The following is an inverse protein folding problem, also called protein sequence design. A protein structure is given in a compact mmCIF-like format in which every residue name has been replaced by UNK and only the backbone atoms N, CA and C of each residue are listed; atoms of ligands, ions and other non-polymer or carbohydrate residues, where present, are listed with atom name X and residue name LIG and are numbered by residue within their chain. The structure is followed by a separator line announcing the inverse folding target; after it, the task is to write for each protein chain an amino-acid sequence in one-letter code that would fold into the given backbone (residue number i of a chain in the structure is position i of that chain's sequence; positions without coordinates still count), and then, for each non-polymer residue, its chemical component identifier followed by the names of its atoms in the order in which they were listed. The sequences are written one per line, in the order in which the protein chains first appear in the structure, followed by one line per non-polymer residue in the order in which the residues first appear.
data_IF_527880198435
#
_entry.id   IF_527880198435
#
_cell.length_a   1.000
_cell.length_b   1.000
_cell.length_c   1.000
_cell.angle_alpha   90.00
_cell.angle_beta   90.00
_cell.angle_gamma   90.00
#
_symmetry.space_group_name_H-M   'P 1'
#
loop_
_entity.id
_entity.type
_entity.pdbx_description
1 polymer ?
#
# COMPACT_ATOMS: atom_id res chain seq x y z
N UNK A 1 21.59 10.22 -34.72
CA UNK A 1 22.47 10.72 -34.62
C UNK A 1 22.75 11.90 -35.79
N UNK A 2 21.65 13.01 -35.29
CA UNK A 2 21.27 13.73 -35.68
C UNK A 2 21.90 15.49 -34.69
N UNK A 3 22.31 15.07 -33.55
CA UNK A 3 22.27 16.67 -32.81
C UNK A 3 23.90 17.49 -33.38
N UNK A 4 24.88 16.89 -33.53
CA UNK A 4 25.90 17.39 -34.34
C UNK A 4 26.06 18.17 -35.36
N UNK A 5 25.06 18.56 -35.96
CA UNK A 5 24.66 18.99 -37.37
C UNK A 5 24.60 20.84 -37.02
N UNK A 6 25.82 22.03 -37.55
CA UNK A 6 26.41 23.21 -37.07
C UNK A 6 25.02 23.73 -37.65
N UNK A 7 23.93 23.30 -38.55
CA UNK A 7 22.68 24.16 -38.59
C UNK A 7 21.93 24.67 -37.72
N UNK A 8 21.90 23.07 -36.99
CA UNK A 8 20.81 23.24 -35.62
C UNK A 8 21.03 23.56 -34.30
N UNK A 9 19.96 24.70 -34.72
CA UNK A 9 20.68 25.58 -33.18
C UNK A 9 19.74 25.76 -31.98
N UNK A 10 20.41 25.16 -31.39
CA UNK A 10 19.98 24.51 -29.70
C UNK A 10 19.36 25.39 -28.68
N UNK A 11 20.19 26.62 -28.97
CA UNK A 11 19.56 27.80 -28.26
C UNK A 11 18.80 28.88 -28.66
N UNK A 12 17.51 28.14 -29.65
CA UNK A 12 16.28 28.95 -30.25
C UNK A 12 15.36 28.80 -29.28
N UNK A 13 14.60 30.02 -28.74
CA UNK A 13 14.08 30.03 -27.15
C UNK A 13 12.88 29.90 -28.41
N UNK A 14 11.51 29.10 -28.02
CA UNK A 14 9.81 29.75 -28.27
C UNK A 14 9.72 31.44 -27.62
N UNK A 15 8.67 31.66 -28.08
CA UNK A 15 7.96 32.92 -27.82
C UNK A 15 7.80 33.00 -26.06
N UNK A 16 8.00 31.94 -25.53
CA UNK A 16 7.93 31.71 -24.39
C UNK A 16 9.00 31.66 -23.23
N UNK A 17 10.09 31.68 -24.02
CA UNK A 17 11.50 31.82 -23.57
C UNK A 17 11.68 30.35 -23.39
N UNK A 18 11.04 29.42 -23.59
CA UNK A 18 11.87 28.11 -23.18
C UNK A 18 12.79 27.24 -24.81
N UNK A 19 13.24 26.52 -24.11
CA UNK A 19 14.48 25.86 -24.90
C UNK A 19 13.92 24.22 -25.01
N UNK A 20 14.12 23.72 -26.72
CA UNK A 20 14.00 22.24 -27.06
C UNK A 20 13.92 21.08 -25.71
N UNK A 21 15.32 21.57 -25.16
CA UNK A 21 15.72 20.38 -24.02
C UNK A 21 14.52 20.78 -22.73
N UNK A 22 14.48 21.96 -22.50
CA UNK A 22 13.26 22.22 -21.56
C UNK A 22 12.08 21.41 -21.32
N UNK A 23 11.58 21.36 -22.79
CA UNK A 23 10.15 20.55 -23.15
C UNK A 23 10.52 19.51 -23.28
N UNK A 24 11.28 18.91 -23.60
CA UNK A 24 11.97 17.51 -23.70
C UNK A 24 12.16 16.99 -22.04
N UNK A 25 12.22 17.80 -21.09
CA UNK A 25 13.18 17.34 -19.62
C UNK A 25 11.66 17.70 -18.81
N UNK A 26 10.23 18.30 -19.39
CA UNK A 26 9.04 18.03 -19.19
C UNK A 26 8.37 17.17 -19.57
N UNK A 27 8.84 16.49 -20.11
CA UNK A 27 7.96 15.37 -20.87
C UNK A 27 8.01 13.89 -20.32
N UNK A 28 9.36 14.13 -19.97
CA UNK A 28 10.09 12.49 -19.25
C UNK A 28 9.88 12.75 -17.85
N UNK A 29 10.24 13.66 -17.49
CA UNK A 29 10.26 13.77 -15.85
C UNK A 29 8.77 13.58 -14.90
N UNK A 30 7.69 13.31 -15.84
CA UNK A 30 6.69 13.14 -15.11
C UNK A 30 6.43 10.94 -14.92
N UNK A 31 7.46 10.75 -15.32
CA UNK A 31 6.94 9.14 -15.32
C UNK A 31 8.66 8.35 -13.70
N UNK A 32 9.41 8.99 -13.64
CA UNK A 32 10.37 8.39 -13.00
C UNK A 32 11.19 9.53 -11.87
N UNK A 33 11.17 10.97 -12.56
CA UNK A 33 12.22 12.24 -11.62
C UNK A 33 12.11 11.77 -10.08
N UNK A 34 11.08 12.04 -9.43
CA UNK A 34 10.96 12.24 -8.30
C UNK A 34 11.75 11.62 -7.29
N UNK A 35 11.96 10.18 -7.24
CA UNK A 35 12.77 9.57 -6.23
C UNK A 35 14.37 9.99 -6.47
N UNK A 36 14.88 10.42 -8.08
CA UNK A 36 16.07 10.18 -8.12
C UNK A 36 16.47 12.09 -7.97
N UNK A 37 15.93 12.98 -7.68
CA UNK A 37 15.57 14.13 -7.46
C UNK A 37 15.48 14.74 -6.21
N UNK A 38 15.21 14.12 -5.53
CA UNK A 38 15.42 13.85 -3.75
C UNK A 38 16.68 13.44 -3.29
N UNK A 39 17.06 12.23 -3.95
CA UNK A 39 18.48 11.89 -4.01
C UNK A 39 19.43 12.77 -4.46
N UNK A 40 19.21 13.35 -5.76
CA UNK A 40 20.24 14.34 -6.12
C UNK A 40 20.42 15.72 -5.42
N UNK A 41 18.88 15.92 -5.28
CA UNK A 41 19.16 17.46 -3.81
C UNK A 41 19.57 17.28 -2.75
N UNK A 42 19.72 16.07 -2.26
CA UNK A 42 20.48 15.56 -0.89
C UNK A 42 22.19 15.93 -1.27
N UNK A 43 22.19 15.28 -2.07
CA UNK A 43 23.68 15.09 -2.71
C UNK A 43 24.19 16.70 -2.99
N UNK A 44 23.69 17.44 -3.79
CA UNK A 44 24.01 18.98 -4.03
C UNK A 44 23.54 20.13 -2.96
N UNK A 45 22.65 19.64 -2.29
CA UNK A 45 22.78 20.43 -0.74
C UNK A 45 24.02 20.24 0.33
N UNK A 46 24.75 19.36 0.61
CA UNK A 46 25.70 19.27 0.71
C UNK A 46 27.19 19.98 0.27
N UNK A 47 26.95 20.03 -0.89
CA UNK A 47 27.94 20.35 -1.82
C UNK A 47 28.30 21.31 -2.17
N UNK A 48 27.63 22.85 -2.21
CA UNK A 48 27.33 23.72 -2.35
C UNK A 48 26.73 24.79 -1.69
N UNK A 49 27.70 26.17 -1.39
CA UNK A 49 27.17 27.09 -0.64
C UNK A 49 25.85 28.24 -1.56
N UNK A 50 24.76 28.29 -0.52
CA UNK A 50 23.72 28.80 -0.95
C UNK A 50 23.90 30.33 -1.65
N UNK A 51 23.36 30.43 -2.73
CA UNK A 51 23.23 31.80 -3.72
C UNK A 51 21.69 31.92 -3.41
N UNK A 52 21.51 32.54 -2.49
CA UNK A 52 19.59 33.50 -2.35
C UNK A 52 19.00 34.06 -3.53
N UNK A 53 17.96 33.41 -4.20
CA UNK A 53 17.27 35.00 -4.85
C UNK A 53 15.54 34.21 -4.31
N UNK A 54 14.94 35.07 -3.86
CA UNK A 54 13.59 35.26 -2.97
C UNK A 54 12.60 35.30 -4.26
N UNK A 55 11.59 34.47 -4.52
CA UNK A 55 10.73 34.81 -5.69
C UNK A 55 9.50 35.08 -4.32
N UNK A 56 9.40 36.04 -4.48
CA UNK A 56 7.88 36.98 -3.95
C UNK A 56 7.06 36.39 -5.09
N UNK A 57 6.30 36.05 -4.30
CA UNK A 57 4.85 35.88 -4.86
C UNK A 57 3.55 36.09 -4.37
N UNK A 58 2.99 37.00 -4.58
CA UNK A 58 1.81 38.03 -4.16
C UNK A 58 0.59 37.36 -4.24
N UNK A 59 0.17 37.09 -2.62
CA UNK A 59 -1.29 36.81 -2.04
C UNK A 59 -1.76 37.31 -2.82
N UNK A 60 -2.86 36.84 -3.36
CA UNK A 60 -4.28 36.73 -4.24
C UNK A 60 -5.42 35.79 -4.02
N UNK A 61 -5.81 36.26 -2.36
CA UNK A 61 -7.08 35.25 -2.17
C UNK A 61 -8.28 35.94 -2.74
N UNK A 62 -9.05 35.56 -3.70
CA UNK A 62 -10.15 35.51 -3.94
C UNK A 62 -10.81 34.42 -4.37
N UNK A 63 -11.85 33.88 -3.32
CA UNK A 63 -12.76 32.73 -3.43
C UNK A 63 -13.76 32.93 -4.80
N UNK A 64 -13.92 31.73 -5.05
CA UNK A 64 -15.09 31.06 -5.56
C UNK A 64 -14.88 30.13 -6.98
N UNK A 65 -14.90 28.84 -6.76
CA UNK A 65 -15.64 27.68 -7.50
C UNK A 65 -14.50 26.44 -8.67
N UNK A 66 -13.92 25.30 -7.44
CA UNK A 66 -14.24 24.78 -7.84
C UNK A 66 -13.20 23.66 -6.40
N UNK A 67 -13.71 23.48 -5.73
CA UNK A 67 -13.26 22.03 -4.86
C UNK A 67 -13.61 21.39 -3.98
N UNK A 68 -14.48 20.39 -5.15
CA UNK A 68 -14.82 19.40 -4.18
C UNK A 68 -13.57 18.14 -4.54
N UNK A 69 -12.56 17.63 -6.01
CA UNK A 69 -11.41 16.79 -5.67
C UNK A 69 -10.46 16.38 -4.77
N UNK A 70 -9.60 17.79 -4.11
CA UNK A 70 -9.04 17.69 -3.64
C UNK A 70 -8.99 17.03 -2.24
N UNK A 71 -10.10 17.10 -1.84
CA UNK A 71 -10.64 16.88 -0.44
C UNK A 71 -11.25 15.78 -0.64
N UNK A 72 -11.51 15.04 -1.08
CA UNK A 72 -11.77 13.51 -1.22
C UNK A 72 -10.96 12.27 -1.56
N UNK A 73 -9.96 12.96 -1.76
CA UNK A 73 -8.71 12.18 -2.20
C UNK A 73 -7.81 12.11 -0.86
N UNK A 74 -7.81 13.11 0.44
CA UNK A 74 -7.13 13.16 1.39
C UNK A 74 -7.74 12.13 2.12
N UNK A 75 -9.29 12.33 2.35
CA UNK A 75 -10.07 11.42 2.76
C UNK A 75 -9.83 10.04 2.94
N UNK A 76 -9.62 9.86 1.34
CA UNK A 76 -9.54 8.04 1.47
C UNK A 76 -8.02 7.96 1.49
N UNK A 77 -7.02 8.37 1.74
CA UNK A 77 -5.67 8.53 2.40
C UNK A 77 -5.82 8.08 3.81
N UNK A 78 -6.38 9.22 4.38
CA UNK A 78 -7.09 9.32 6.33
C UNK A 78 -7.79 7.79 6.26
N UNK A 79 -8.50 7.14 5.71
CA UNK A 79 -9.01 6.60 6.03
C UNK A 79 -8.80 5.30 5.45
N UNK A 80 -7.74 5.15 4.97
CA UNK A 80 -6.82 3.89 4.63
C UNK A 80 -5.14 3.84 5.29
N UNK A 81 -5.02 4.81 5.93
CA UNK A 81 -4.16 5.12 6.99
C UNK A 81 -4.74 4.78 8.32
N UNK A 82 -5.84 4.74 8.56
CA UNK A 82 -6.64 4.42 9.97
C UNK A 82 -6.55 2.41 9.57
N UNK A 83 -7.48 2.26 8.40
CA UNK A 83 -7.37 0.63 8.89
C UNK A 83 -5.97 0.42 8.92
N UNK A 84 -5.12 0.66 8.11
CA UNK A 84 -3.59 0.40 8.29
C UNK A 84 -3.08 0.31 9.87
N UNK A 85 -3.24 1.37 10.66
CA UNK A 85 -2.75 1.28 11.55
C UNK A 85 -3.48 0.79 12.48
N UNK A 86 -4.69 0.14 12.43
CA UNK A 86 -5.59 -0.88 13.09
C UNK A 86 -4.78 -2.01 13.07
N UNK A 87 -4.68 -2.69 11.42
CA UNK A 87 -4.32 -3.73 11.34
C UNK A 87 -2.88 -3.84 11.80
N UNK A 88 -2.16 -2.68 12.23
CA UNK A 88 -0.50 -2.83 12.89
C UNK A 88 -0.84 -2.90 14.26
N UNK A 89 -1.90 -2.27 14.75
CA UNK A 89 -1.70 -2.43 16.33
C UNK A 89 -2.43 -3.44 16.69
N UNK A 90 -3.25 -4.75 16.00
CA UNK A 90 -4.09 -5.86 15.97
C UNK A 90 -2.86 -6.79 15.97
N UNK A 91 -2.25 -7.15 15.17
CA UNK A 91 -0.89 -7.89 14.91
C UNK A 91 0.08 -8.03 15.61
N UNK A 92 0.21 -6.46 15.93
CA UNK A 92 1.11 -5.89 17.09
C UNK A 92 1.10 -6.80 18.72
N UNK A 93 -0.38 -6.61 19.12
CA UNK A 93 -0.81 -7.38 20.14
C UNK A 93 -0.58 -8.90 19.92
N UNK A 94 -0.95 -9.18 18.74
CA UNK A 94 -1.60 -10.48 18.88
C UNK A 94 0.21 -11.43 18.32
N UNK A 95 1.23 -10.51 17.99
CA UNK A 95 2.58 -11.21 18.19
C UNK A 95 3.03 -11.47 20.01
N UNK A 96 2.80 -10.11 20.68
CA UNK A 96 2.28 -10.78 22.06
C UNK A 96 1.34 -11.79 22.96
N UNK A 97 0.40 -11.88 22.50
CA UNK A 97 -0.52 -12.46 22.97
C UNK A 97 -0.49 -14.15 22.40
N UNK A 98 0.36 -14.60 22.83
CA UNK A 98 0.78 -15.91 22.19
C UNK A 98 -0.24 -16.76 22.31
N UNK A 99 -0.53 -17.45 21.63
CA UNK A 99 -1.97 -18.85 22.04
C UNK A 99 -1.23 -20.25 22.58
N UNK A 100 -1.49 -20.28 23.34
CA UNK A 100 -0.75 -21.45 24.17
C UNK A 100 0.29 -21.59 25.19
N UNK A 101 0.33 -20.13 25.32
CA UNK A 101 0.93 -19.93 26.62
C UNK A 101 2.73 -19.93 26.74
N UNK A 102 3.16 -19.61 27.28
CA UNK A 102 5.04 -20.29 27.16
C UNK A 102 5.14 -21.43 28.26
N UNK A 103 6.07 -22.21 27.99
CA UNK A 103 6.42 -23.44 28.00
C UNK A 103 7.33 -23.52 29.17
N UNK A 104 6.87 -24.12 30.56
CA UNK A 104 7.63 -23.80 31.73
C UNK A 104 8.69 -24.87 32.53
N UNK A 105 8.90 -26.07 31.54
CA UNK A 105 9.64 -26.58 31.87
C UNK A 105 11.32 -26.98 30.94
N UNK A 106 12.04 -26.77 31.76
CA UNK A 106 13.67 -26.72 31.91
C UNK A 106 13.92 -27.94 30.63
N UNK A 107 14.55 -27.57 29.67
CA UNK A 107 15.38 -26.30 28.90
C UNK A 107 14.50 -25.34 28.34
N UNK A 108 13.23 -25.61 27.84
CA UNK A 108 12.35 -24.78 26.97
C UNK A 108 11.69 -23.69 27.65
N UNK A 109 12.33 -23.68 28.74
CA UNK A 109 11.74 -22.32 29.40
C UNK A 109 11.19 -20.83 29.09
N UNK A 110 9.95 -20.58 28.51
CA UNK A 110 10.11 -18.82 27.93
C UNK A 110 9.77 -19.06 26.22
N UNK A 111 9.79 -20.16 26.12
CA UNK A 111 9.41 -20.58 24.64
C UNK A 111 8.02 -20.81 24.71
N UNK A 112 7.14 -20.27 23.56
CA UNK A 112 5.66 -20.73 23.34
C UNK A 112 5.52 -22.41 23.07
N UNK A 113 4.41 -22.53 23.81
CA UNK A 113 4.33 -24.21 24.44
C UNK A 113 4.18 -25.00 23.13
N UNK A 114 3.91 -24.24 21.53
CA UNK A 114 3.30 -25.14 20.67
C UNK A 114 4.39 -24.58 19.43
N UNK A 115 5.73 -24.11 19.35
CA UNK A 115 6.27 -23.83 18.47
C UNK A 115 6.69 -24.75 17.37
N UNK A 116 6.70 -25.65 17.82
CA UNK A 116 7.17 -27.05 16.86
C UNK A 116 6.05 -27.63 15.46
N UNK A 117 4.79 -26.92 16.55
CA UNK A 117 3.22 -27.26 15.84
C UNK A 117 3.69 -25.84 13.64
N UNK A 118 3.79 -26.32 13.22
CA UNK A 118 3.66 -25.78 12.10
C UNK A 118 2.62 -24.78 11.64
N UNK A 119 1.58 -25.02 12.37
CA UNK A 119 0.19 -23.86 12.44
C UNK A 119 0.82 -22.69 13.31
N UNK A 120 2.16 -22.93 13.93
CA UNK A 120 2.07 -21.81 15.17
C UNK A 120 3.04 -21.09 14.33
N UNK A 121 3.73 -21.57 13.63
CA UNK A 121 4.82 -20.61 12.66
C UNK A 121 3.89 -19.94 11.59
N UNK A 122 3.36 -20.80 11.41
CA UNK A 122 2.11 -20.35 10.16
C UNK A 122 1.77 -19.08 10.58
N UNK A 123 1.30 -18.88 11.95
CA UNK A 123 0.61 -17.62 12.78
C UNK A 123 1.64 -16.57 12.50
N UNK A 124 3.13 -17.09 13.06
CA UNK A 124 4.21 -15.55 13.56
C UNK A 124 4.47 -15.25 12.60
N UNK A 125 4.61 -16.05 11.06
CA UNK A 125 5.04 -15.58 10.15
C UNK A 125 3.73 -14.86 9.29
N UNK A 126 2.63 -15.01 9.27
CA UNK A 126 1.48 -14.26 8.53
C UNK A 126 1.59 -13.13 9.53
N UNK A 127 1.31 -13.03 10.95
CA UNK A 127 1.38 -12.04 11.55
C UNK A 127 3.03 -10.54 11.63
N UNK A 128 3.85 -11.38 11.26
CA UNK A 128 4.73 -10.30 10.83
C UNK A 128 4.70 -10.02 9.29
N UNK A 129 4.01 -10.49 8.43
CA UNK A 129 4.22 -10.08 7.19
C UNK A 129 3.05 -8.93 7.35
N UNK A 130 1.93 -9.39 7.96
CA UNK A 130 0.81 -8.26 8.08
C UNK A 130 1.12 -6.83 8.73
N UNK A 131 1.92 -7.01 9.44
CA UNK A 131 2.67 -5.90 10.54
C UNK A 131 3.14 -5.16 9.71
N UNK A 132 4.44 -5.82 8.65
CA UNK A 132 5.40 -4.99 7.98
C UNK A 132 4.17 -4.30 6.96
N UNK A 133 3.56 -4.73 6.41
CA UNK A 133 3.04 -4.56 5.23
C UNK A 133 2.26 -3.27 5.79
N UNK A 134 1.18 -3.86 6.69
CA UNK A 134 0.90 -2.51 7.32
C UNK A 134 1.77 -0.95 7.47
N UNK A 135 2.40 -1.62 8.29
CA UNK A 135 3.87 -0.05 8.41
C UNK A 135 4.00 0.73 7.09
N UNK A 136 4.34 -0.49 6.25
CA UNK A 136 4.79 0.21 4.60
C UNK A 136 3.74 0.95 4.11
N UNK A 137 2.41 0.51 4.34
CA UNK A 137 1.34 1.38 3.90
C UNK A 137 1.29 2.84 4.50
N UNK A 138 1.10 2.65 5.96
CA UNK A 138 0.84 4.15 6.62
C UNK A 138 2.13 5.00 5.97
N UNK A 139 3.70 4.15 6.22
CA UNK A 139 4.89 5.23 5.94
C UNK A 139 4.62 6.06 4.54
N UNK A 140 4.08 4.72 2.98
CA UNK A 140 3.68 5.65 2.23
C UNK A 140 2.96 6.61 1.94
N UNK A 141 1.72 6.53 2.70
CA UNK A 141 0.59 7.51 3.01
C UNK A 141 1.52 8.74 3.41
N UNK A 142 1.55 8.26 4.38
CA UNK A 142 2.42 9.68 5.37
C UNK A 142 3.06 10.44 4.12
N UNK A 143 4.07 10.04 3.59
CA UNK A 143 4.94 10.86 2.90
C UNK A 143 4.56 11.21 1.54
N UNK A 144 3.40 10.57 1.29
CA UNK A 144 2.39 11.23 0.14
C UNK A 144 1.95 12.59 0.54
N UNK A 145 1.20 12.01 2.01
CA UNK A 145 0.90 13.68 2.70
C UNK A 145 1.35 14.47 2.61
N UNK A 146 2.49 14.57 2.88
CA UNK A 146 3.80 15.43 3.08
C UNK A 146 4.06 15.89 1.34
N UNK A 147 3.59 14.93 0.67
CA UNK A 147 4.62 15.13 -1.10
C UNK A 147 3.62 16.39 -1.37
N UNK A 148 3.52 16.37 -2.88
CA UNK A 148 3.12 17.16 -4.11
C UNK A 148 1.87 16.42 -4.50
N UNK A 149 0.36 16.83 -4.50
CA UNK A 149 -0.43 16.11 -4.61
C UNK A 149 -0.38 15.10 -5.77
N UNK A 150 0.22 15.35 -6.45
CA UNK A 150 0.61 14.48 -7.90
C UNK A 150 0.95 13.06 -7.56
N UNK A 151 2.15 12.66 -6.17
CA UNK A 151 3.01 11.78 -5.87
C UNK A 151 1.53 10.91 -5.22
N UNK A 152 0.48 11.46 -4.71
CA UNK A 152 -0.39 11.12 -3.69
C UNK A 152 -1.10 9.82 -4.32
N UNK A 153 -1.78 9.81 -5.58
CA UNK A 153 -2.50 9.31 -6.68
C UNK A 153 -1.66 7.68 -6.91
N UNK A 154 -0.32 7.93 -6.95
CA UNK A 154 0.63 6.87 -6.98
C UNK A 154 1.14 6.30 -5.92
N UNK A 155 1.22 7.05 -4.74
CA UNK A 155 0.96 6.05 -3.41
C UNK A 155 -0.10 5.47 -3.01
N UNK A 156 -1.34 6.00 -3.16
CA UNK A 156 -2.44 5.33 -3.33
C UNK A 156 -2.37 3.77 -3.72
N UNK A 157 -2.16 3.83 -5.32
CA UNK A 157 -2.22 3.15 -6.08
C UNK A 157 -1.02 1.78 -5.57
N UNK A 158 -0.30 2.37 -4.93
CA UNK A 158 0.76 1.02 -4.39
C UNK A 158 0.21 0.32 -2.97
N UNK A 159 -0.21 1.60 -2.31
CA UNK A 159 -0.22 1.28 -0.69
C UNK A 159 -2.05 0.31 -0.86
N UNK A 160 -2.86 0.45 -1.63
CA UNK A 160 -4.28 -0.26 -1.75
C UNK A 160 -3.75 -2.10 -1.93
N UNK A 161 -3.00 -2.18 -2.55
CA UNK A 161 -2.45 -3.89 -2.85
C UNK A 161 -2.02 -4.37 -1.55
N UNK A 162 -0.65 -3.57 -0.92
CA UNK A 162 -0.52 -3.65 0.27
C UNK A 162 -1.16 -3.50 1.38
N UNK A 163 -2.21 -3.21 1.47
CA UNK A 163 -3.36 -3.07 2.65
C UNK A 163 -4.19 -4.06 2.54
N UNK A 164 -4.83 -4.34 1.18
CA UNK A 164 -5.34 -5.58 1.03
C UNK A 164 -3.90 -6.70 1.22
N UNK A 165 -3.38 -7.41 1.10
CA UNK A 165 -2.48 -8.16 2.04
C UNK A 165 -2.34 -8.15 2.98
N UNK A 166 -2.01 -7.00 3.45
CA UNK A 166 -1.86 -7.32 5.03
C UNK A 166 -3.37 -7.51 6.07
N UNK A 167 -4.53 -6.98 5.28
CA UNK A 167 -5.96 -7.93 5.49
C UNK A 167 -5.62 -9.57 5.40
N UNK A 168 -5.45 -9.12 4.42
CA UNK A 168 -5.45 -10.86 3.75
C UNK A 168 -4.35 -11.94 5.00
N UNK A 169 -3.42 -11.82 4.86
CA UNK A 169 -2.40 -12.17 6.01
C UNK A 169 -2.74 -12.27 7.33
N UNK A 170 -3.21 -11.14 8.04
CA UNK A 170 -4.07 -10.77 9.42
C UNK A 170 -5.39 -12.02 9.52
N UNK A 171 -6.16 -11.92 8.77
CA UNK A 171 -7.13 -13.26 8.46
C UNK A 171 -6.44 -14.22 8.32
N UNK A 172 -5.89 -14.46 7.90
CA UNK A 172 -4.82 -16.24 7.65
C UNK A 172 -4.17 -16.17 9.22
N UNK A 173 -3.51 -15.35 10.08
CA UNK A 173 -2.88 -15.45 10.87
C UNK A 173 -4.01 -15.68 12.17
N UNK A 174 -5.11 -14.67 12.34
CA UNK A 174 -6.32 -15.32 13.09
C UNK A 174 -6.93 -16.25 12.41
N UNK A 175 -7.12 -17.25 11.85
CA UNK A 175 -7.63 -18.79 11.49
C UNK A 175 -6.70 -19.41 12.39
N UNK A 176 -5.50 -19.34 11.83
CA UNK A 176 -4.30 -20.21 12.71
C UNK A 176 -4.10 -20.05 14.44
N UNK A 177 -4.34 -18.97 14.99
CA UNK A 177 -4.48 -18.54 15.69
C UNK A 177 -5.57 -19.34 16.78
N UNK A 178 -6.50 -19.03 16.25
CA UNK A 178 -8.08 -19.90 16.95
C UNK A 178 -7.88 -21.46 16.48
N UNK A 179 -7.25 -21.97 15.11
CA UNK A 179 -7.09 -22.98 15.16
C UNK A 179 -6.25 -23.77 16.37
N UNK A 180 -5.19 -22.97 16.68
CA UNK A 180 -4.39 -23.83 17.55
C UNK A 180 -4.66 -23.62 19.11
N UNK A 181 -6.04 -22.56 19.21
CA UNK A 181 -6.42 -22.16 20.60
C UNK A 181 -7.43 -23.73 20.72
N UNK A 182 -8.25 -24.12 19.55
CA UNK A 182 -9.07 -24.89 19.57
C UNK A 182 -9.06 -26.26 19.28
N UNK A 183 -7.81 -26.81 19.33
CA UNK A 183 -7.13 -27.90 18.37
C UNK A 183 -7.77 -28.99 18.92
N UNK A 184 -7.95 -28.71 20.77
CA UNK A 184 -8.77 -30.16 21.63
C UNK A 184 -9.94 -30.50 20.95
N UNK A 185 -11.16 -29.63 20.09
CA UNK A 185 -12.27 -30.00 19.65
C UNK A 185 -12.26 -29.74 18.51
N UNK A 186 -11.78 -30.79 17.55
CA UNK A 186 -11.97 -31.06 16.50
C UNK A 186 -13.07 -30.36 15.51
N UNK A 187 -14.15 -30.59 16.18
CA UNK A 187 -15.92 -29.98 15.22
C UNK A 187 -15.49 -28.49 15.67
N UNK A 188 -14.82 -27.66 16.16
CA UNK A 188 -15.43 -26.72 17.02
C UNK A 188 -14.56 -25.83 15.69
N UNK A 189 -13.07 -26.79 15.32
CA UNK A 189 -11.84 -26.06 14.72
C UNK A 189 -12.47 -26.18 13.41
N UNK A 190 -12.85 -26.93 12.75
CA UNK A 190 -13.14 -27.01 11.27
C UNK A 190 -14.60 -26.17 11.22
N UNK A 191 -15.62 -25.97 12.13
CA UNK A 191 -16.53 -24.92 11.68
C UNK A 191 -15.92 -23.30 11.79
N UNK A 192 -15.27 -23.28 12.64
CA UNK A 192 -14.34 -22.15 12.96
C UNK A 192 -13.47 -21.68 11.29
N UNK A 193 -13.05 -22.90 10.93
CA UNK A 193 -11.89 -22.86 9.87
C UNK A 193 -12.39 -22.90 8.31
N UNK A 194 -14.18 -23.19 8.49
CA UNK A 194 -15.14 -23.08 7.23
C UNK A 194 -15.36 -21.38 7.16
N UNK A 195 -16.10 -21.68 8.28
CA UNK A 195 -16.34 -19.69 8.32
C UNK A 195 -15.32 -18.98 7.92
N UNK A 196 -14.29 -18.71 8.46
CA UNK A 196 -12.83 -18.06 8.17
C UNK A 196 -12.74 -17.76 6.75
N UNK A 197 -12.54 -19.21 6.60
CA UNK A 197 -12.18 -19.57 4.86
C UNK A 197 -12.62 -18.50 3.52
N UNK A 198 -14.38 -18.91 4.06
CA UNK A 198 -15.37 -18.41 3.71
C UNK A 198 -15.19 -16.76 3.43
N UNK A 199 -15.05 -16.10 4.61
CA UNK A 199 -14.87 -14.63 4.61
C UNK A 199 -13.30 -14.20 3.90
N UNK A 200 -12.64 -14.94 4.15
CA UNK A 200 -11.39 -15.08 3.21
C UNK A 200 -11.24 -14.66 1.75
N UNK A 201 -12.26 -16.17 1.22
CA UNK A 201 -12.50 -15.95 -0.23
C UNK A 201 -13.08 -14.46 -0.34
N UNK A 202 -14.34 -14.39 0.17
CA UNK A 202 -14.97 -12.97 -0.31
C UNK A 202 -13.84 -11.88 -0.02
N UNK A 203 -13.16 -11.68 1.06
CA UNK A 203 -12.41 -10.60 0.95
C UNK A 203 -11.32 -10.73 0.09
N UNK A 204 -10.69 -11.31 -0.68
CA UNK A 204 -9.76 -11.65 -1.53
C UNK A 204 -10.33 -11.42 -2.92
N UNK A 205 -11.65 -12.08 -3.31
CA UNK A 205 -12.64 -11.38 -4.44
C UNK A 205 -12.79 -10.34 -4.57
N UNK A 206 -13.32 -9.29 -3.32
CA UNK A 206 -13.56 -8.06 -3.31
C UNK A 206 -12.05 -7.00 -3.55
N UNK A 207 -10.84 -7.76 -2.66
CA UNK A 207 -9.41 -6.82 -2.80
C UNK A 207 -8.90 -7.12 -4.06
N UNK A 208 -9.23 -7.76 -4.84
CA UNK A 208 -8.33 -8.15 -6.26
C UNK A 208 -9.20 -7.06 -7.30
N UNK A 209 -10.22 -6.79 -7.80
CA UNK A 209 -10.68 -5.85 -8.22
C UNK A 209 -10.64 -4.57 -7.74
N UNK A 210 -9.77 -4.26 -6.35
CA UNK A 210 -10.23 -2.41 -5.93
C UNK A 210 -8.49 -2.77 -6.37
N UNK A 211 -7.31 -3.73 -6.24
CA UNK A 211 -5.99 -3.82 -6.89
C UNK A 211 -5.93 -3.15 -7.98
N UNK A 212 -6.77 -3.99 -8.61
CA UNK A 212 -6.20 -3.69 -9.96
C UNK A 212 -7.25 -2.76 -11.28
N UNK A 213 -8.27 -2.16 -10.14
CA UNK A 213 -9.13 -0.75 -10.92
C UNK A 213 -7.59 0.40 -11.05
N UNK A 214 -6.92 0.43 -10.80
CA UNK A 214 -5.96 0.99 -10.80
C UNK A 214 -4.71 0.63 -12.27
N UNK A 215 -4.52 -0.16 -12.48
CA UNK A 215 -4.16 -0.59 -13.45
C UNK A 215 -4.88 -1.09 -15.01
N UNK A 216 -4.16 -0.98 -16.32
CA UNK A 216 -4.79 -0.36 -17.29
C UNK A 216 -5.15 -1.93 -17.84
N UNK A 217 -5.15 -3.43 -16.84
CA UNK A 217 -5.60 -4.70 -17.41
C UNK A 217 -7.08 -4.95 -16.28
N UNK A 218 -7.75 -4.12 -16.16
CA UNK A 218 -8.88 -3.85 -15.48
C UNK A 218 -10.14 -4.61 -15.82
N UNK A 219 -10.13 -4.52 -17.45
CA UNK A 219 -11.42 -5.35 -18.56
C UNK A 219 -10.78 -7.03 -18.77
N UNK A 220 -9.37 -7.12 -18.53
CA UNK A 220 -9.37 -8.75 -18.50
C UNK A 220 -9.33 -9.68 -17.42
N UNK A 221 -9.26 -8.70 -16.01
CA UNK A 221 -9.31 -10.03 -14.88
C UNK A 221 -11.05 -9.67 -14.53
N UNK A 222 -11.65 -8.76 -14.53
CA UNK A 222 -13.56 -8.42 -14.52
C UNK A 222 -14.28 -9.81 -14.83
N UNK A 223 -13.66 -10.25 -15.88
CA UNK A 223 -14.00 -11.93 -16.17
C UNK A 223 -13.79 -12.61 -15.03
N UNK A 224 -12.55 -12.90 -14.74
CA UNK A 224 -12.39 -13.64 -14.12
C UNK A 224 -13.02 -13.56 -12.48
N UNK A 225 -12.92 -12.29 -12.20
CA UNK A 225 -13.69 -11.93 -10.60
C UNK A 225 -15.42 -12.58 -10.91
N UNK A 226 -16.18 -12.21 -12.08
CA UNK A 226 -16.91 -12.63 -12.17
C UNK A 226 -17.44 -14.02 -11.82
N UNK A 227 -16.99 -15.02 -11.92
CA UNK A 227 -17.14 -16.27 -11.85
C UNK A 227 -17.59 -16.86 -10.54
N UNK A 228 -16.68 -16.61 -9.31
CA UNK A 228 -17.49 -16.85 -7.86
C UNK A 228 -18.31 -15.89 -7.18
N UNK A 229 -19.01 -14.63 -8.13
CA UNK A 229 -20.13 -13.82 -7.36
C UNK A 229 -21.52 -14.69 -8.37
N UNK A 230 -21.00 -14.62 -9.70
CA UNK A 230 -21.77 -15.53 -10.31
C UNK A 230 -22.27 -16.89 -9.62
N UNK A 231 -21.82 -17.98 -9.34
CA UNK A 231 -21.74 -19.00 -8.16
C UNK A 231 -21.82 -19.23 -6.95
N UNK A 232 -21.93 -17.85 -6.44
CA UNK A 232 -22.84 -17.36 -5.34
C UNK A 232 -24.18 -17.46 -5.29
N UNK A 233 -24.38 -16.44 -6.48
CA UNK A 233 -25.77 -16.19 -7.22
C UNK A 233 -26.82 -17.70 -7.24
N UNK A 234 -26.07 -18.18 -8.09
CA UNK A 234 -26.80 -19.70 -8.60
C UNK A 234 -26.98 -21.02 -7.28
N UNK A 235 -25.96 -19.89 -6.25
CA UNK A 235 -26.89 -21.18 -5.08
C UNK A 235 -27.49 -20.63 -4.30
N UNK A 236 -27.71 -19.23 -4.06
CA UNK A 236 -28.90 -18.22 -3.84
C UNK A 236 -30.06 -17.93 -4.20
N UNK A 237 -30.41 -18.39 -5.71
CA UNK A 237 -31.13 -18.71 -6.41
C UNK A 237 -31.82 -19.80 -6.83
N UNK A 238 -31.72 -20.47 -6.41
CA UNK A 238 -32.40 -22.42 -5.94
C UNK A 238 -33.40 -22.41 -5.55
#
# INVERSE_FOLDING_TARGET
MFVRDERVNLKLLNNNRQTALDIAEEQMEMGLASFHKRLTCMVLRVGTPQACQPKTSRSTSVRLGDQPETESWRDKVNVILLVATVIATVTFQAGFTVPGGYNNTNPNQGLATMIEKVKFQEFVICDTIALYSSIIVAVTLIWAQLGDPSSMQVALKLALPLLGIALAMMSIAFLAGVYLVVSKLCWLANVVLLIGSFFLVVLVVIFVPLCFLGSSNYHRFRRFSYHPIRLVLYTLGA
#
